data_IF_013600810147
#
_entry.id   IF_013600810147
#
_cell.length_a   1.000
_cell.length_b   1.000
_cell.length_c   1.000
_cell.angle_alpha   90.00
_cell.angle_beta   90.00
_cell.angle_gamma   90.00
#
_symmetry.space_group_name_H-M   'P 1'
#
loop_
_entity.id
_entity.type
_entity.pdbx_description
1 polymer ?
#
# COMPACT_ATOMS: atom_id res chain seq x y z
N UNK A 1 0.69 -14.77 -2.73
CA UNK A 1 1.34 -13.35 -3.30
C UNK A 1 0.24 -13.22 -4.60
N UNK A 2 -0.23 -12.84 -5.12
CA UNK A 2 -1.02 -12.25 -6.61
C UNK A 2 -0.36 -12.00 -7.28
N UNK A 3 0.14 -12.72 -8.54
CA UNK A 3 0.94 -12.15 -9.32
C UNK A 3 -0.01 -12.17 -10.72
N UNK A 4 0.55 -10.81 -11.41
CA UNK A 4 0.23 -10.92 -12.76
C UNK A 4 0.61 -11.65 -13.98
N UNK A 5 -0.47 -11.41 -14.81
CA UNK A 5 -0.08 -12.41 -16.04
C UNK A 5 1.67 -12.22 -16.46
N UNK A 6 2.16 -10.90 -16.64
CA UNK A 6 3.24 -10.84 -17.28
C UNK A 6 4.66 -10.99 -16.09
N UNK A 7 3.97 -11.11 -14.99
CA UNK A 7 5.00 -11.87 -13.56
C UNK A 7 4.89 -12.89 -13.67
N UNK A 8 4.28 -13.95 -14.70
CA UNK A 8 4.41 -15.38 -14.74
C UNK A 8 6.05 -15.84 -14.34
N UNK A 9 6.84 -15.84 -15.25
CA UNK A 9 8.32 -15.81 -14.36
C UNK A 9 9.13 -15.88 -13.27
N UNK A 10 8.66 -14.79 -12.85
CA UNK A 10 8.80 -14.57 -10.96
C UNK A 10 8.35 -15.45 -10.05
N UNK A 11 6.62 -15.30 -10.41
CA UNK A 11 6.58 -16.71 -9.58
C UNK A 11 6.74 -17.88 -9.74
N UNK A 12 7.41 -18.36 -11.09
CA UNK A 12 8.07 -19.62 -10.73
C UNK A 12 8.79 -20.11 -10.39
N UNK A 13 9.60 -19.03 -10.46
CA UNK A 13 10.77 -18.79 -9.82
C UNK A 13 10.89 -18.37 -8.02
N UNK A 14 10.12 -17.63 -7.73
CA UNK A 14 9.90 -17.61 -6.57
C UNK A 14 9.11 -18.76 -5.32
N UNK A 15 8.65 -18.99 -6.20
CA UNK A 15 8.48 -20.64 -6.08
C UNK A 15 9.35 -22.30 -5.98
N UNK A 16 10.20 -21.90 -6.91
CA UNK A 16 11.29 -22.75 -7.10
C UNK A 16 12.32 -22.41 -5.81
N UNK A 17 12.19 -20.76 -5.35
CA UNK A 17 12.82 -20.34 -3.94
C UNK A 17 12.12 -21.05 -2.84
N UNK A 18 10.95 -21.07 -3.07
CA UNK A 18 9.80 -21.75 -1.97
C UNK A 18 10.39 -22.89 -1.90
N UNK A 19 10.48 -23.63 -2.47
CA UNK A 19 10.77 -25.10 -2.79
C UNK A 19 11.79 -25.94 -2.08
N UNK A 20 12.90 -24.80 -2.33
CA UNK A 20 14.55 -25.31 -2.65
C UNK A 20 14.66 -24.82 -0.41
N UNK A 21 14.01 -23.88 -0.38
CA UNK A 21 14.34 -24.04 1.32
C UNK A 21 13.90 -24.90 2.04
N UNK A 22 12.07 -25.10 1.77
CA UNK A 22 11.60 -26.47 2.28
C UNK A 22 12.36 -27.86 2.38
N UNK A 23 12.90 -27.74 1.27
CA UNK A 23 13.52 -29.22 0.88
C UNK A 23 15.04 -29.21 1.85
N UNK A 24 15.59 -28.27 2.00
CA UNK A 24 16.41 -27.79 3.07
C UNK A 24 16.24 -27.93 4.24
N UNK A 25 14.69 -27.18 5.38
CA UNK A 25 14.38 -27.40 6.43
C UNK A 25 14.23 -29.17 6.69
N UNK A 26 13.32 -29.95 5.70
CA UNK A 26 13.09 -31.06 6.05
C UNK A 26 14.14 -32.28 5.81
N UNK A 27 14.74 -31.88 5.17
CA UNK A 27 15.99 -32.89 4.48
C UNK A 27 17.55 -32.78 5.23
N UNK A 28 18.27 -32.05 5.84
CA UNK A 28 19.04 -31.64 6.39
C UNK A 28 20.34 -31.66 5.32
N UNK A 29 19.97 -31.29 4.07
CA UNK A 29 21.06 -30.94 2.91
C UNK A 29 21.34 -29.30 2.91
N UNK A 30 22.44 -29.33 2.39
CA UNK A 30 22.72 -27.84 2.43
C UNK A 30 22.31 -27.33 0.96
N UNK A 31 21.42 -26.59 0.94
CA UNK A 31 20.90 -25.74 -0.18
C UNK A 31 21.18 -24.17 -0.23
N UNK A 32 22.28 -24.16 0.29
CA UNK A 32 22.62 -22.70 0.42
C UNK A 32 23.01 -22.16 -1.11
N UNK A 33 23.71 -22.67 -1.86
CA UNK A 33 24.12 -22.63 -2.86
C UNK A 33 23.38 -22.77 -3.90
N UNK A 34 22.49 -23.28 -3.78
CA UNK A 34 21.28 -23.82 -4.62
C UNK A 34 19.72 -21.98 -4.45
N UNK A 35 20.05 -21.88 -3.49
CA UNK A 35 18.93 -20.69 -2.87
C UNK A 35 19.73 -19.83 -3.31
N UNK A 36 20.98 -19.24 -3.43
CA UNK A 36 21.71 -18.19 -3.88
C UNK A 36 21.88 -18.07 -5.30
N UNK A 37 21.57 -18.81 -6.02
CA UNK A 37 21.99 -19.03 -7.71
C UNK A 37 20.34 -18.73 -8.04
N UNK A 38 19.39 -19.43 -7.20
CA UNK A 38 18.02 -18.90 -7.35
C UNK A 38 17.72 -17.82 -7.05
N UNK A 39 17.56 -16.73 -6.34
CA UNK A 39 17.20 -15.81 -5.52
C UNK A 39 18.14 -14.58 -6.51
N UNK A 40 19.75 -15.09 -6.93
CA UNK A 40 20.37 -14.26 -7.79
C UNK A 40 19.60 -13.98 -9.41
N UNK A 41 18.66 -15.59 -10.09
CA UNK A 41 18.05 -15.30 -11.18
C UNK A 41 16.90 -14.63 -10.88
N UNK A 42 16.31 -14.86 -9.65
CA UNK A 42 14.66 -13.73 -8.98
C UNK A 42 15.03 -12.65 -9.10
N UNK A 43 15.96 -11.82 -8.51
CA UNK A 43 16.60 -10.51 -8.58
C UNK A 43 16.49 -9.93 -10.16
N UNK A 44 17.81 -10.56 -10.66
CA UNK A 44 17.28 -10.29 -12.15
C UNK A 44 16.16 -10.13 -13.12
N UNK A 45 15.78 -11.05 -12.88
CA UNK A 45 14.50 -11.24 -13.47
C UNK A 45 13.04 -10.51 -13.56
N UNK A 46 13.13 -10.05 -11.75
CA UNK A 46 12.28 -8.74 -11.42
C UNK A 46 13.05 -7.65 -12.65
N UNK A 47 14.52 -6.90 -12.18
CA UNK A 47 14.97 -6.17 -12.89
C UNK A 47 14.82 -5.81 -14.16
N UNK A 48 14.76 -7.05 -14.77
CA UNK A 48 14.04 -7.26 -16.39
C UNK A 48 12.50 -6.88 -17.00
N UNK A 49 12.34 -7.37 -15.86
CA UNK A 49 10.58 -6.92 -16.36
C UNK A 49 10.13 -6.28 -16.03
N UNK A 50 10.68 -5.29 -14.66
CA UNK A 50 10.25 -3.76 -14.29
C UNK A 50 10.96 -2.92 -15.03
N UNK A 51 12.05 -2.84 -15.71
CA UNK A 51 12.59 -2.08 -15.93
C UNK A 51 12.17 -1.63 -17.78
N UNK A 52 10.79 -2.66 -18.34
CA UNK A 52 10.44 -2.39 -19.56
C UNK A 52 9.01 -2.39 -19.22
N UNK A 53 8.15 -1.94 -18.75
CA UNK A 53 6.83 -2.02 -18.50
C UNK A 53 5.99 -1.04 -19.67
N UNK A 54 5.00 -2.22 -20.06
CA UNK A 54 4.46 -1.15 -21.07
C UNK A 54 3.74 -0.35 -20.41
N UNK A 55 2.66 0.42 -20.88
CA UNK A 55 1.42 1.74 -20.25
C UNK A 55 0.70 0.81 -19.96
N UNK A 56 0.30 -0.37 -20.45
CA UNK A 56 -1.20 -1.02 -19.93
C UNK A 56 -0.27 -2.10 -18.80
N UNK A 57 0.89 -2.32 -18.87
CA UNK A 57 1.40 -3.58 -17.02
C UNK A 57 1.93 -2.15 -16.44
N UNK A 58 1.81 -1.08 -16.40
CA UNK A 58 2.11 0.23 -15.55
C UNK A 58 0.48 0.29 -14.45
N UNK A 59 -0.54 0.23 -15.42
CA UNK A 59 -1.73 0.13 -15.06
C UNK A 59 -1.88 -0.73 -14.44
N UNK A 60 -1.96 -2.23 -14.61
CA UNK A 60 -2.39 -3.16 -13.94
C UNK A 60 -1.27 -3.31 -12.49
N UNK A 61 0.28 -2.86 -12.57
CA UNK A 61 0.29 -2.81 -11.31
C UNK A 61 -0.12 -1.79 -10.48
N UNK A 62 -0.69 -0.36 -10.67
CA UNK A 62 -1.12 0.57 -10.22
C UNK A 62 -2.27 0.10 -9.27
N UNK A 63 -3.24 -0.62 -10.03
CA UNK A 63 -4.15 -1.12 -9.97
C UNK A 63 -4.45 -2.71 -9.19
N UNK A 64 -2.92 -3.18 -8.48
CA UNK A 64 -2.76 -4.72 -8.38
C UNK A 64 -3.59 -4.78 -6.18
N UNK A 65 -4.19 -5.75 -6.43
CA UNK A 65 -4.65 -5.95 -5.51
C UNK A 65 -4.08 -6.21 -4.02
N UNK A 66 -3.33 -6.54 -3.80
CA UNK A 66 -2.29 -6.51 -2.64
C UNK A 66 -1.38 -5.49 -2.48
N UNK A 67 -2.08 -4.13 -3.18
CA UNK A 67 -1.55 -2.73 -3.07
C UNK A 67 -1.78 -2.18 -1.84
N UNK A 68 -0.87 -1.66 -0.88
CA UNK A 68 -1.64 -0.93 -0.07
C UNK A 68 -2.35 0.27 -0.07
N UNK A 69 -3.36 0.51 0.58
CA UNK A 69 -4.27 1.51 0.82
C UNK A 69 -3.56 2.62 1.85
N UNK A 70 -4.46 4.03 1.78
CA UNK A 70 -4.22 5.09 2.72
C UNK A 70 -4.47 4.64 3.84
N UNK A 71 -4.88 3.64 4.65
CA UNK A 71 -5.19 3.25 5.99
C UNK A 71 -3.69 2.20 6.02
N UNK A 72 -3.31 1.44 5.23
CA UNK A 72 -2.14 0.71 5.53
C UNK A 72 -1.06 1.49 5.72
N UNK A 73 -0.98 2.33 4.87
CA UNK A 73 0.18 2.99 5.50
C UNK A 73 0.44 3.38 6.37
N UNK A 74 -0.99 4.50 7.03
CA UNK A 74 -0.79 5.13 8.18
C UNK A 74 -0.95 3.96 9.61
N UNK A 75 -1.38 2.60 9.16
CA UNK A 75 -1.32 1.88 10.51
C UNK A 75 0.09 1.70 10.41
N UNK A 76 0.98 1.38 9.35
CA UNK A 76 2.46 1.22 9.02
C UNK A 76 3.57 1.94 9.60
N UNK A 77 3.30 3.43 9.72
CA UNK A 77 3.90 4.54 10.04
C UNK A 77 3.52 4.96 11.65
N UNK A 78 2.64 5.08 11.50
CA UNK A 78 1.90 5.66 12.90
C UNK A 78 1.40 4.39 14.08
N UNK A 79 0.99 3.38 13.71
CA UNK A 79 0.12 2.61 14.23
C UNK A 79 -0.88 3.53 15.28
N UNK A 80 -0.71 2.88 16.97
CA UNK A 80 -2.09 3.88 17.30
C UNK A 80 -2.05 5.25 17.41
N UNK A 81 -0.71 5.79 17.11
CA UNK A 81 -0.66 7.43 17.10
C UNK A 81 -1.19 8.31 16.70
N UNK A 82 -1.66 7.44 15.74
CA UNK A 82 -2.56 8.46 14.42
C UNK A 82 -3.95 8.93 14.74
N UNK A 83 -3.97 10.29 15.16
CA UNK A 83 -5.20 10.64 15.43
C UNK A 83 -6.30 11.22 14.47
N UNK A 84 -7.26 10.29 13.78
CA UNK A 84 -7.85 10.71 12.90
C UNK A 84 -9.23 11.79 13.07
N UNK A 85 -9.45 12.62 12.27
CA UNK A 85 -9.83 13.88 11.84
C UNK A 85 -11.50 13.62 11.46
N UNK A 86 -12.17 13.55 12.02
CA UNK A 86 -13.87 13.07 11.44
C UNK A 86 -14.59 14.31 10.68
N UNK A 87 -14.99 14.44 9.71
CA UNK A 87 -16.35 15.30 9.27
C UNK A 87 -16.06 16.53 8.95
N UNK A 88 -16.68 17.09 7.65
CA UNK A 88 -16.51 18.47 7.35
C UNK A 88 -16.73 19.64 7.45
N UNK A 89 -17.85 19.87 8.88
CA UNK A 89 -17.98 20.28 9.77
C UNK A 89 -19.22 21.21 9.55
N UNK A 90 -19.96 20.72 8.11
CA UNK A 90 -20.88 21.41 7.83
C UNK A 90 -22.09 20.18 7.59
N UNK A 91 -21.86 18.96 6.95
CA UNK A 91 -22.92 18.26 6.82
C UNK A 91 -22.53 16.69 7.39
N UNK A 92 -21.19 16.24 6.82
CA UNK A 92 -21.38 14.58 7.41
C UNK A 92 -19.82 14.30 7.44
N UNK A 93 -19.58 13.25 8.07
CA UNK A 93 -18.20 12.52 7.51
C UNK A 93 -18.13 11.72 6.03
N UNK A 94 -17.40 11.74 5.12
CA UNK A 94 -16.85 10.91 4.19
C UNK A 94 -16.25 9.72 4.66
N UNK A 95 -16.52 8.38 4.48
CA UNK A 95 -15.27 7.27 4.84
C UNK A 95 -14.78 7.16 3.31
N UNK A 96 -15.02 7.28 2.84
CA UNK A 96 -13.95 7.52 1.25
C UNK A 96 -12.44 8.68 1.66
N UNK A 97 -12.78 9.36 2.39
CA UNK A 97 -11.78 10.16 2.69
C UNK A 97 -11.39 10.23 4.10
N UNK A 98 -10.08 9.92 4.16
CA UNK A 98 -9.59 10.08 5.79
C UNK A 98 -8.54 10.38 6.07
N UNK A 99 -8.37 11.68 7.22
CA UNK A 99 -7.24 12.42 7.22
C UNK A 99 -7.19 12.82 8.97
N UNK A 100 -6.48 13.27 9.06
CA UNK A 100 -5.29 13.40 10.70
C UNK A 100 -4.28 13.65 10.86
N UNK A 101 -3.61 13.96 12.21
CA UNK A 101 -2.81 14.08 12.32
C UNK A 101 -1.78 12.75 13.00
N UNK A 102 -0.95 12.51 12.91
CA UNK A 102 0.03 11.59 12.79
C UNK A 102 1.79 11.87 13.41
N UNK A 103 2.60 11.38 14.18
CA UNK A 103 3.70 12.17 14.27
C UNK A 103 5.20 11.23 14.00
N UNK A 104 5.97 11.60 13.06
CA UNK A 104 7.31 10.62 13.13
C UNK A 104 8.16 11.44 13.88
N UNK A 105 9.17 10.89 14.35
CA UNK A 105 10.13 11.08 15.26
C UNK A 105 9.50 12.54 16.53
N UNK A 106 9.78 13.66 16.12
CA UNK A 106 9.30 14.53 16.95
C UNK A 106 8.74 15.37 15.85
N UNK A 107 8.38 15.35 14.66
CA UNK A 107 7.54 16.07 14.24
C UNK A 107 6.36 15.62 13.65
N UNK A 108 4.95 16.39 13.91
CA UNK A 108 3.48 16.40 13.68
C UNK A 108 3.71 16.49 11.94
N UNK A 109 2.71 15.32 11.41
CA UNK A 109 2.48 15.85 10.26
C UNK A 109 0.50 15.61 9.78
N UNK A 110 -0.06 16.26 8.98
CA UNK A 110 -1.28 15.96 8.60
C UNK A 110 -1.39 15.66 7.57
N UNK A 111 -2.26 13.92 7.50
CA UNK A 111 -1.95 12.74 6.42
C UNK A 111 -3.79 13.31 5.84
N UNK A 112 -3.95 13.15 4.55
CA UNK A 112 -4.71 13.10 3.63
C UNK A 112 -5.32 12.37 3.01
N UNK A 113 -5.77 11.16 2.82
CA UNK A 113 -5.91 10.22 1.80
C UNK A 113 -7.29 9.46 1.04
N UNK A 114 -7.14 8.93 0.29
CA UNK A 114 -8.63 8.49 -0.31
C UNK A 114 -8.64 6.79 0.12
N UNK A 115 -9.67 6.62 0.57
CA UNK A 115 -9.20 5.36 1.11
C UNK A 115 -10.67 3.87 0.39
N UNK A 116 -10.08 2.69 -0.09
CA UNK A 116 -11.04 2.41 -1.42
C UNK A 116 -11.71 0.86 -0.22
N UNK A 117 -11.40 0.41 0.67
CA UNK A 117 -11.17 -1.03 0.95
C UNK A 117 -10.84 -2.20 0.45
N UNK A 118 -10.58 -3.37 1.06
CA UNK A 118 -9.77 -4.45 0.82
C UNK A 118 -10.95 -5.39 0.27
N UNK A 119 -12.34 -6.03 1.32
CA UNK A 119 -13.21 -6.41 1.02
C UNK A 119 -14.49 -5.74 0.07
N UNK A 120 -15.23 -6.33 -0.43
CA UNK A 120 -16.38 -6.20 -1.01
C UNK A 120 -17.60 -4.63 0.14
N UNK A 121 -17.65 -5.45 1.11
CA UNK A 121 -18.33 -4.75 2.79
C UNK A 121 -17.50 -3.29 2.68
N UNK A 122 -16.05 -3.18 2.94
CA UNK A 122 -15.53 -1.82 3.12
C UNK A 122 -15.38 -1.22 2.16
N UNK A 123 -15.21 -1.75 0.47
CA UNK A 123 -15.75 -0.93 -0.49
C UNK A 123 -17.37 -0.50 -0.45
N UNK A 124 -18.08 -0.73 -0.13
CA UNK A 124 -19.54 -0.12 -0.29
C UNK A 124 -19.59 0.50 1.18
N UNK A 125 -18.69 0.37 2.31
CA UNK A 125 -18.76 1.52 3.29
C UNK A 125 -18.06 2.52 2.82
N UNK A 126 -17.33 2.75 2.39
CA UNK A 126 -16.29 3.96 1.54
C UNK A 126 -16.69 4.33 0.02
N UNK A 127 -17.79 3.81 -0.22
CA UNK A 127 -18.11 4.03 -1.53
C UNK A 127 -17.01 4.33 -2.66
N UNK A 128 -16.75 2.90 -2.58
CA UNK A 128 -15.34 2.26 -3.38
C UNK A 128 -14.41 3.67 -3.76
N UNK A 129 -14.11 4.04 -2.52
CA UNK A 129 -12.99 5.25 -2.32
C UNK A 129 -13.34 6.44 -3.46
N UNK A 130 -14.67 6.65 -4.04
CA UNK A 130 -14.84 7.88 -4.46
C UNK A 130 -15.70 8.80 -2.98
N UNK A 131 -14.63 10.21 -3.44
CA UNK A 131 -15.01 10.85 -2.34
C UNK A 131 -16.49 11.83 -2.80
N UNK A 132 -17.35 11.92 -2.03
CA UNK A 132 -18.91 12.79 -2.15
C UNK A 132 -17.75 14.32 -1.79
N UNK A 133 -19.32 15.10 -1.90
CA UNK A 133 -18.68 16.39 -1.60
C UNK A 133 -17.94 17.17 -0.40
N UNK A 134 -18.75 16.06 0.74
CA UNK A 134 -18.28 16.51 1.89
C UNK A 134 -16.62 15.67 2.29
N UNK A 135 -16.32 14.78 1.60
CA UNK A 135 -15.18 14.21 1.89
C UNK A 135 -14.18 15.46 1.09
N UNK A 136 -14.19 16.43 0.10
CA UNK A 136 -13.00 17.30 -0.54
C UNK A 136 -13.45 18.72 0.50
N UNK A 137 -14.69 18.90 1.48
CA UNK A 137 -14.38 19.75 2.27
C UNK A 137 -13.80 19.00 3.75
N UNK A 138 -13.97 18.10 4.18
CA UNK A 138 -13.38 17.67 4.58
C UNK A 138 -11.79 17.89 4.68
N UNK A 139 -11.02 17.60 3.43
CA UNK A 139 -9.71 17.56 2.90
C UNK A 139 -9.02 19.06 3.25
N UNK A 140 -10.39 20.10 2.67
CA UNK A 140 -9.85 21.26 2.52
C UNK A 140 -9.79 21.88 4.05
N UNK A 141 -11.09 21.48 5.25
CA UNK A 141 -10.47 21.65 6.46
C UNK A 141 -9.51 21.54 6.82
N UNK A 142 -8.99 20.11 6.69
CA UNK A 142 -7.51 19.88 7.32
C UNK A 142 -6.83 20.51 6.78
N UNK A 143 -6.24 20.70 5.37
CA UNK A 143 -5.62 21.57 5.08
C UNK A 143 -5.08 22.77 5.60
N UNK A 144 -6.24 23.33 5.68
CA UNK A 144 -6.68 24.83 6.38
C UNK A 144 -6.01 24.83 8.52
N UNK A 145 -6.32 23.60 8.55
CA UNK A 145 -5.93 23.23 9.97
C UNK A 145 -4.15 23.07 9.61
N UNK A 146 -3.63 22.32 9.39
CA UNK A 146 -2.72 22.17 8.62
C UNK A 146 -1.90 23.77 8.92
N UNK A 147 -2.05 24.51 7.98
CA UNK A 147 -1.82 25.96 7.17
C UNK A 147 -1.68 26.49 8.41
N UNK A 148 -2.61 26.45 9.32
CA UNK A 148 -2.54 27.56 10.80
C UNK A 148 -1.85 27.30 11.83
N UNK A 149 -1.43 25.51 11.83
CA UNK A 149 -0.38 25.61 12.83
C UNK A 149 0.77 25.10 12.06
N UNK A 150 1.22 25.16 11.08
CA UNK A 150 2.31 25.13 10.42
C UNK A 150 3.33 23.75 10.11
N UNK A 151 1.49 22.84 9.77
CA UNK A 151 2.13 21.70 10.16
C UNK A 151 2.51 21.09 8.25
N UNK A 152 3.27 20.13 8.71
CA UNK A 152 3.20 19.76 7.26
C UNK A 152 2.05 18.81 6.34
N UNK A 153 1.85 18.66 5.36
CA UNK A 153 0.56 17.91 4.37
C UNK A 153 1.68 16.97 3.61
N UNK A 154 0.91 15.66 4.14
CA UNK A 154 0.95 14.45 3.13
C UNK A 154 -0.21 14.25 2.82
#
# INVERSE_FOLDING_TARGET
MNYLEFEEPIKDLDKQLSDCIELGEKSDVDVTETRIKIQKKLDQTIKEIYSDLTPWQKVQISRHPDRPYTLDYINSIFGNTFLELHGDRNYKDDKAMVGGLGKIKDQTFMFIGQQKGHNTKDRQYRNFGMANPEGYRKALRLMKLAEKFDIPVV
#
